data_IF_002556888740
#
_entry.id   IF_002556888740
#
_cell.length_a   1.000
_cell.length_b   1.000
_cell.length_c   1.000
_cell.angle_alpha   90.00
_cell.angle_beta   90.00
_cell.angle_gamma   90.00
#
_symmetry.space_group_name_H-M   'P 1'
#
loop_
_entity.id
_entity.type
_entity.pdbx_description
1 polymer ?
#
# COMPACT_ATOMS: atom_id res chain seq x y z
N UNK A 1 45.17 -43.86 -14.66
CA UNK A 1 43.49 -44.20 -14.84
C UNK A 1 42.99 -42.87 -14.84
N UNK A 2 42.19 -42.70 -16.16
CA UNK A 2 42.17 -41.17 -16.71
C UNK A 2 40.71 -40.84 -17.07
N UNK A 3 40.16 -39.50 -16.17
CA UNK A 3 39.48 -38.76 -16.73
C UNK A 3 37.76 -38.96 -17.06
N UNK A 4 36.99 -38.93 -16.15
CA UNK A 4 34.84 -38.53 -16.75
C UNK A 4 34.67 -38.13 -14.90
N UNK A 5 34.50 -36.75 -15.30
CA UNK A 5 33.78 -35.78 -15.48
C UNK A 5 32.04 -35.79 -16.49
N UNK A 6 31.47 -36.00 -14.62
CA UNK A 6 30.05 -36.14 -14.46
C UNK A 6 29.83 -35.54 -13.22
N UNK A 7 29.03 -34.20 -12.67
CA UNK A 7 29.03 -33.13 -13.32
C UNK A 7 28.33 -32.06 -12.33
N UNK A 8 28.17 -30.85 -12.32
CA UNK A 8 28.31 -29.41 -11.85
C UNK A 8 27.17 -28.36 -12.52
N UNK A 9 26.09 -28.76 -13.05
CA UNK A 9 25.60 -27.45 -13.57
C UNK A 9 23.85 -27.34 -13.30
N UNK A 10 23.46 -27.05 -11.56
CA UNK A 10 22.45 -26.82 -11.63
C UNK A 10 22.35 -25.88 -10.41
N UNK A 11 22.84 -24.60 -10.79
CA UNK A 11 22.75 -23.29 -9.81
C UNK A 11 22.25 -21.53 -10.50
N UNK A 12 21.41 -21.65 -11.58
CA UNK A 12 21.28 -20.39 -12.30
C UNK A 12 19.81 -20.90 -12.73
N UNK A 13 18.94 -20.47 -11.30
CA UNK A 13 17.36 -20.26 -11.51
C UNK A 13 16.39 -19.43 -10.74
N UNK A 14 16.98 -18.69 -9.93
CA UNK A 14 16.55 -17.58 -8.76
C UNK A 14 16.66 -15.95 -9.64
N UNK A 15 16.71 -15.40 -10.51
CA UNK A 15 17.30 -14.44 -10.58
C UNK A 15 16.07 -13.38 -11.25
N UNK A 16 14.69 -14.34 -11.26
CA UNK A 16 13.49 -13.72 -12.30
C UNK A 16 12.26 -12.96 -11.48
N UNK A 17 12.55 -12.98 -10.52
CA UNK A 17 11.16 -11.85 -9.38
C UNK A 17 11.69 -10.70 -8.84
N UNK A 18 12.24 -9.97 -9.86
CA UNK A 18 13.03 -8.61 -8.22
C UNK A 18 12.59 -7.03 -8.89
N UNK A 19 12.26 -7.35 -10.39
CA UNK A 19 11.45 -6.44 -10.96
C UNK A 19 10.46 -5.26 -9.81
N UNK A 20 9.79 -5.47 -9.60
CA UNK A 20 8.42 -5.19 -8.75
C UNK A 20 8.87 -4.47 -7.21
N UNK A 21 9.79 -5.22 -6.74
CA UNK A 21 10.38 -5.16 -5.77
C UNK A 21 11.44 -3.74 -5.53
N UNK A 22 12.01 -3.73 -7.03
CA UNK A 22 13.10 -2.61 -6.79
C UNK A 22 12.27 -1.28 -7.08
N UNK A 23 11.26 -1.29 -8.25
CA UNK A 23 10.71 -0.18 -8.31
C UNK A 23 9.89 0.76 -7.32
N UNK A 24 9.59 -0.38 -6.17
CA UNK A 24 8.24 -0.47 -5.17
C UNK A 24 9.73 0.40 -4.09
N UNK A 25 10.77 -0.19 -3.83
CA UNK A 25 11.87 0.36 -3.42
C UNK A 25 12.38 2.17 -3.64
N UNK A 26 12.67 2.15 -5.26
CA UNK A 26 12.50 3.66 -5.21
C UNK A 26 11.38 4.54 -5.26
N UNK A 27 10.51 3.86 -5.17
CA UNK A 27 8.95 4.82 -4.84
C UNK A 27 8.85 5.30 -3.93
N UNK A 28 8.98 4.36 -2.65
CA UNK A 28 8.94 4.94 -1.54
C UNK A 28 10.05 5.34 -1.02
N UNK A 29 11.05 5.10 -1.24
CA UNK A 29 12.49 6.22 -0.91
C UNK A 29 12.56 7.35 -1.50
N UNK A 30 11.69 7.37 -2.87
CA UNK A 30 11.43 9.22 -3.12
C UNK A 30 9.96 9.66 -2.83
N UNK A 31 8.99 8.81 -1.95
CA UNK A 31 8.20 9.28 -1.99
C UNK A 31 7.70 10.72 -1.03
N UNK A 32 6.56 11.58 -0.68
CA UNK A 32 6.49 12.64 -0.47
C UNK A 32 5.22 12.99 0.65
N UNK A 33 5.74 13.69 1.37
CA UNK A 33 4.25 13.48 2.76
C UNK A 33 3.20 14.34 1.75
N UNK A 34 1.89 13.61 2.01
CA UNK A 34 0.46 14.12 1.18
C UNK A 34 0.06 15.58 1.39
N UNK A 35 -0.60 16.11 0.78
CA UNK A 35 -1.13 17.33 1.01
C UNK A 35 -2.32 17.42 2.13
N UNK A 36 -2.43 18.20 2.49
CA UNK A 36 -3.82 18.65 3.06
C UNK A 36 -4.96 18.49 2.57
N UNK A 37 -4.97 19.12 1.25
CA UNK A 37 -6.18 18.59 0.02
C UNK A 37 -6.31 16.98 -0.16
N UNK A 38 -5.40 16.33 -0.70
CA UNK A 38 -4.91 14.83 -0.53
C UNK A 38 -5.51 14.42 0.47
N UNK A 39 -5.15 14.44 1.81
CA UNK A 39 -5.82 13.47 3.04
C UNK A 39 -7.31 14.10 3.19
N UNK A 40 -7.77 15.51 3.11
CA UNK A 40 -9.24 15.99 3.04
C UNK A 40 -10.31 15.05 2.09
N UNK A 41 -9.52 14.56 0.85
CA UNK A 41 -10.04 13.50 -0.49
C UNK A 41 -10.16 12.05 0.00
N UNK A 42 -8.98 11.88 0.81
CA UNK A 42 -9.39 10.36 1.29
C UNK A 42 -9.96 10.20 2.22
N UNK A 43 -10.23 11.35 3.44
CA UNK A 43 -11.34 11.63 4.15
C UNK A 43 -13.08 11.56 3.10
N UNK A 44 -13.00 12.22 2.89
CA UNK A 44 -14.53 12.77 1.92
C UNK A 44 -14.81 11.11 1.03
N UNK A 45 -13.74 10.89 0.78
CA UNK A 45 -14.21 9.37 -0.08
C UNK A 45 -14.00 8.79 0.40
N UNK A 46 -13.17 8.06 1.68
CA UNK A 46 -13.28 6.51 2.34
C UNK A 46 -13.83 5.73 2.57
N UNK A 47 -15.54 5.76 2.31
CA UNK A 47 -16.30 5.15 1.82
C UNK A 47 -16.16 3.61 0.62
N UNK A 48 -15.62 4.43 -0.25
CA UNK A 48 -14.80 3.81 -1.17
C UNK A 48 -13.51 2.81 -1.41
N UNK A 49 -12.69 3.49 -0.29
CA UNK A 49 -11.58 2.39 0.47
C UNK A 49 -11.86 1.54 1.47
N UNK A 50 -12.93 2.20 2.19
CA UNK A 50 -13.01 1.12 3.60
C UNK A 50 -14.49 0.90 3.51
N UNK A 51 -15.08 -0.12 3.69
CA UNK A 51 -16.15 -0.51 3.86
C UNK A 51 -17.07 0.02 5.14
N UNK A 52 -16.25 0.50 6.29
CA UNK A 52 -17.49 1.12 7.58
C UNK A 52 -16.05 1.85 8.00
N UNK A 53 -16.01 2.94 7.26
CA UNK A 53 -15.36 3.93 8.12
C UNK A 53 -15.23 4.86 9.28
N UNK A 54 -16.71 4.37 10.14
CA UNK A 54 -17.38 4.77 11.77
C UNK A 54 -16.53 4.62 12.45
N UNK A 55 -15.65 3.46 12.35
CA UNK A 55 -15.25 2.80 13.42
C UNK A 55 -13.74 3.08 13.55
N UNK A 56 -13.08 3.57 12.44
CA UNK A 56 -11.63 3.30 12.28
C UNK A 56 -10.89 3.93 13.65
N UNK A 57 -10.00 3.14 14.11
CA UNK A 57 -9.09 3.79 15.33
C UNK A 57 -7.80 3.20 14.85
N UNK A 58 -6.55 4.06 15.39
CA UNK A 58 -5.37 3.75 15.28
C UNK A 58 -5.03 4.19 13.55
N UNK A 59 -5.84 4.92 13.26
CA UNK A 59 -5.28 5.43 11.33
C UNK A 59 -3.79 5.69 10.97
N UNK A 60 -3.27 4.93 9.96
CA UNK A 60 -1.81 5.61 9.38
C UNK A 60 -2.14 5.77 7.88
N UNK A 61 -1.56 6.71 7.68
CA UNK A 61 -0.81 6.98 5.99
C UNK A 61 0.45 7.02 5.74
N UNK A 62 0.80 6.96 4.64
CA UNK A 62 2.02 6.79 4.36
C UNK A 62 2.07 8.24 3.29
N UNK A 63 3.55 8.33 3.14
CA UNK A 63 3.73 9.27 2.24
C UNK A 63 3.00 8.39 0.75
N UNK A 64 3.27 9.66 -0.26
CA UNK A 64 2.79 9.44 -1.86
C UNK A 64 3.89 9.27 -2.25
N UNK A 65 3.43 8.12 -2.76
CA UNK A 65 4.38 7.17 -3.41
C UNK A 65 4.29 7.30 -5.47
N UNK A 66 5.05 7.77 -6.11
CA UNK A 66 4.65 7.36 -7.91
C UNK A 66 5.87 6.45 -8.04
N UNK A 67 4.90 5.63 -9.24
CA UNK A 67 5.66 4.49 -10.07
C UNK A 67 6.42 5.38 -11.04
N UNK A 68 7.22 3.64 -11.32
CA UNK A 68 8.30 4.19 -12.50
C UNK A 68 6.82 4.71 -13.96
N UNK A 69 6.21 3.92 -13.79
CA UNK A 69 4.51 4.35 -14.64
C UNK A 69 4.03 5.62 -14.51
N UNK A 70 4.16 6.03 -13.47
CA UNK A 70 3.87 7.72 -13.01
C UNK A 70 2.60 7.61 -12.47
N UNK A 71 2.33 6.16 -11.94
CA UNK A 71 1.03 6.20 -10.73
C UNK A 71 1.22 6.46 -9.86
N UNK A 72 0.58 7.32 -9.47
CA UNK A 72 0.72 7.42 -7.75
C UNK A 72 0.04 6.92 -6.93
N UNK A 73 0.19 6.60 -5.53
CA UNK A 73 -0.45 6.06 -4.34
C UNK A 73 -0.20 6.05 -3.39
N UNK A 74 -0.99 5.72 -2.42
CA UNK A 74 -0.74 5.76 -1.13
C UNK A 74 -1.10 4.95 -0.44
N UNK A 75 -0.52 4.37 0.90
CA UNK A 75 -1.08 3.36 1.88
C UNK A 75 -1.70 3.98 2.93
N UNK A 76 -3.15 3.26 3.51
CA UNK A 76 -3.69 3.50 4.42
C UNK A 76 -3.94 2.29 5.18
N UNK A 77 -2.97 2.18 6.25
CA UNK A 77 -3.35 1.10 7.41
C UNK A 77 -5.19 1.54 8.06
N UNK A 78 -5.80 0.91 8.38
CA UNK A 78 -6.90 0.89 9.07
C UNK A 78 -7.62 -0.20 9.86
N UNK A 79 -8.27 -0.31 10.58
CA UNK A 79 -9.04 -1.20 10.97
C UNK A 79 -10.43 -1.99 9.89
N UNK A 80 -10.70 -2.44 9.41
CA UNK A 80 -11.90 -2.78 8.07
C UNK A 80 -12.88 -3.80 8.76
N UNK A 81 -13.86 -3.61 8.24
CA UNK A 81 -14.88 -4.60 8.81
C UNK A 81 -15.79 -5.02 6.86
N UNK A 82 -16.26 -6.19 7.32
CA UNK A 82 -16.90 -7.01 6.07
C UNK A 82 -18.44 -6.41 5.67
N UNK A 83 -18.67 -6.74 4.60
CA UNK A 83 -19.96 -6.26 3.89
C UNK A 83 -21.39 -6.52 5.22
N UNK A 84 -20.76 -7.07 5.87
CA UNK A 84 -21.93 -7.47 7.72
C UNK A 84 -21.59 -6.60 8.89
N UNK A 85 -20.66 -5.56 8.37
CA UNK A 85 -20.38 -4.41 9.25
C UNK A 85 -19.29 -5.20 10.68
N UNK A 86 -18.88 -6.61 10.14
CA UNK A 86 -18.28 -7.88 11.50
C UNK A 86 -16.84 -6.64 10.96
N UNK A 87 -16.04 -6.97 12.24
CA UNK A 87 -14.36 -6.53 12.39
C UNK A 87 -14.15 -8.13 11.94
N UNK A 88 -12.72 -7.37 11.13
CA UNK A 88 -11.87 -8.22 10.36
C UNK A 88 -10.44 -8.83 10.72
N UNK A 89 -10.18 -7.30 10.89
CA UNK A 89 -8.46 -7.46 11.05
C UNK A 89 -8.55 -5.37 11.11
N UNK A 90 -6.83 -5.55 11.07
CA UNK A 90 -6.56 -4.40 10.68
C UNK A 90 -5.57 -4.88 9.47
N UNK A 91 -5.76 -3.56 8.32
CA UNK A 91 -5.65 -3.86 6.57
C UNK A 91 -5.00 -2.95 6.16
N UNK A 92 -3.66 -3.28 5.30
CA UNK A 92 -3.01 -2.44 4.50
C UNK A 92 -3.62 -2.16 3.21
N UNK A 93 -4.06 -1.14 3.09
CA UNK A 93 -4.52 -0.86 1.81
C UNK A 93 -3.88 0.07 0.81
N UNK A 94 -3.53 -0.63 -0.43
CA UNK A 94 -2.99 0.56 -1.50
C UNK A 94 -4.24 1.77 -1.97
N UNK A 95 -4.52 2.75 -2.34
CA UNK A 95 -5.10 3.65 -2.52
C UNK A 95 -4.40 4.22 -4.12
N UNK A 96 -5.04 4.18 -5.28
CA UNK A 96 -4.49 4.76 -6.56
C UNK A 96 -5.05 6.24 -6.40
N UNK A 97 -3.72 7.36 -6.74
CA UNK A 97 -4.35 8.69 -6.24
C UNK A 97 -4.67 9.01 -7.91
N UNK A 98 -4.95 9.85 -8.48
CA UNK A 98 -5.34 10.54 -9.86
C UNK A 98 -6.52 12.07 -9.41
N UNK A 99 -5.37 13.07 -10.12
CA UNK A 99 -5.72 14.21 -9.77
C UNK A 99 -5.95 14.67 -8.58
N UNK A 100 -5.22 14.33 -7.40
CA UNK A 100 -5.08 14.72 -6.38
C UNK A 100 -6.22 13.65 -5.40
N UNK A 101 -7.18 12.81 -6.22
CA UNK A 101 -8.62 12.14 -5.86
C UNK A 101 -8.34 10.79 -5.40
N UNK A 102 -8.82 9.98 -4.27
CA UNK A 102 -8.40 8.41 -5.11
C UNK A 102 -9.59 7.96 -5.75
N UNK A 103 -8.65 6.84 -6.35
CA UNK A 103 -9.50 6.08 -7.66
C UNK A 103 -9.34 4.81 -7.54
N UNK A 104 -10.00 4.52 -6.46
CA UNK A 104 -10.24 2.81 -5.64
C UNK A 104 -9.16 2.45 -5.14
N UNK A 105 -9.32 1.25 -4.36
CA UNK A 105 -8.41 0.92 -3.63
C UNK A 105 -8.37 -0.82 -3.45
N UNK A 106 -6.70 -1.20 -2.99
CA UNK A 106 -6.76 -2.76 -3.07
C UNK A 106 -6.46 -3.03 -1.98
N UNK A 107 -7.22 -4.08 -1.35
CA UNK A 107 -6.66 -4.60 0.10
C UNK A 107 -5.24 -5.48 0.24
N UNK A 108 -4.66 -5.23 0.81
CA UNK A 108 -3.28 -5.93 0.44
C UNK A 108 -2.29 -5.67 -0.60
N UNK A 109 -2.16 -4.89 -1.03
CA UNK A 109 -1.08 -4.31 -1.90
C UNK A 109 0.22 -4.37 -1.60
N UNK A 110 1.03 -5.02 -2.39
CA UNK A 110 2.48 -5.88 -2.36
C UNK A 110 2.90 -4.16 -1.82
N UNK A 111 3.19 -3.38 -2.35
CA UNK A 111 3.53 -2.07 -2.22
C UNK A 111 3.79 -1.55 -0.43
N UNK A 112 2.10 -1.71 -0.01
CA UNK A 112 2.21 -1.38 1.76
C UNK A 112 2.53 -2.35 2.49
N UNK A 113 2.59 -3.07 1.90
CA UNK A 113 3.13 -4.34 2.95
C UNK A 113 4.44 -4.91 3.11
N UNK A 114 5.39 -3.58 2.54
CA UNK A 114 6.90 -3.47 2.56
C UNK A 114 6.72 -3.15 4.25
N UNK A 115 8.36 -3.61 4.74
CA UNK A 115 8.34 -2.67 5.66
C UNK A 115 9.53 -1.29 5.92
N UNK A 116 9.66 -1.26 4.94
CA UNK A 116 9.84 0.35 4.28
C UNK A 116 9.22 1.32 3.92
N UNK A 117 7.50 1.44 4.09
CA UNK A 117 6.56 1.72 4.23
C UNK A 117 6.77 3.07 5.65
N UNK A 118 7.25 4.13 4.93
CA UNK A 118 7.03 5.00 6.42
C UNK A 118 4.93 5.48 6.93
N UNK A 119 5.26 4.92 7.90
CA UNK A 119 3.64 5.24 8.11
C UNK A 119 3.73 6.44 8.91
N UNK A 120 2.54 7.25 9.22
CA UNK A 120 2.16 8.51 10.08
C UNK A 120 1.25 8.45 10.36
N UNK A 121 0.47 8.85 11.77
CA UNK A 121 -1.02 9.05 12.10
C UNK A 121 -1.84 9.63 11.34
N UNK A 122 -2.86 9.48 11.01
CA UNK A 122 -4.11 9.77 10.06
C UNK A 122 -5.57 10.03 10.89
N UNK A 123 -5.39 11.09 12.12
CA UNK A 123 -6.67 10.92 13.00
C UNK A 123 -7.85 11.91 12.00
N UNK A 124 -7.78 12.24 11.23
CA UNK A 124 -8.34 13.14 10.48
C UNK A 124 -9.50 12.23 9.49
N UNK A 125 -9.18 10.71 9.76
CA UNK A 125 -9.68 9.37 9.32
C UNK A 125 -10.51 8.80 10.52
N UNK A 126 -9.98 9.06 11.25
CA UNK A 126 -10.98 8.38 12.72
C UNK A 126 -12.26 9.52 13.56
N UNK A 127 -12.05 10.94 12.88
CA UNK A 127 -12.62 11.84 13.41
C UNK A 127 -14.01 12.10 12.36
N UNK A 128 -14.14 10.50 11.22
CA UNK A 128 -15.29 10.42 10.71
C UNK A 128 -15.95 10.00 11.40
N UNK A 129 -17.28 10.56 11.59
CA UNK A 129 -18.71 9.99 12.09
C UNK A 129 -19.65 9.59 10.57
N UNK A 130 -20.04 8.45 10.78
CA UNK A 130 -21.59 8.31 9.93
C UNK A 130 -22.41 9.28 10.11
N UNK A 131 -22.70 9.47 9.03
CA UNK A 131 -24.40 10.22 8.46
C UNK A 131 -25.08 9.22 8.83
#
# INVERSE_FOLDING_TARGET
>A
MKRMLISALVLLGLAACATDGEDYAKAIANSVSPSAELKANIVKDAQQIIYDPASIRDAEISNLATLSDGTQGICVRADSKNVSGVYVGVHNMGVKIENQKPDGAALEHPLCNRPDVKWNPFPELERMKSK
#
